data_IF_331112642569
#
_entry.id   IF_331112642569
#
_cell.length_a   1.000
_cell.length_b   1.000
_cell.length_c   1.000
_cell.angle_alpha   90.00
_cell.angle_beta   90.00
_cell.angle_gamma   90.00
#
_symmetry.space_group_name_H-M   'P 1'
#
loop_
_entity.id
_entity.type
_entity.pdbx_description
1 polymer ?
#
# COMPACT_ATOMS: atom_id res chain seq x y z
N UNK A 1 -8.48 6.63 18.73
CA UNK A 1 -9.45 5.98 18.69
C UNK A 1 -8.92 4.24 18.64
N UNK A 2 -8.99 3.84 19.77
CA UNK A 2 -8.66 2.42 19.83
C UNK A 2 -9.53 1.37 18.89
N UNK A 3 -8.77 0.87 17.67
CA UNK A 3 -9.79 -0.37 17.22
C UNK A 3 -10.25 -1.20 17.73
N UNK A 4 -11.04 -2.01 17.45
CA UNK A 4 -12.01 -2.71 18.44
C UNK A 4 -10.98 -3.91 18.31
N UNK A 5 -10.35 -3.93 19.87
CA UNK A 5 -9.54 -5.36 19.58
C UNK A 5 -9.81 -6.85 18.59
N UNK A 6 -9.51 -6.80 17.38
CA UNK A 6 -10.21 -8.06 16.38
C UNK A 6 -9.47 -9.43 17.17
N UNK A 7 -10.52 -9.61 18.32
CA UNK A 7 -10.19 -10.96 18.37
C UNK A 7 -10.17 -11.84 17.10
N UNK A 8 -9.10 -12.47 16.77
CA UNK A 8 -8.87 -13.79 15.68
C UNK A 8 -10.52 -14.63 15.47
N UNK A 9 -10.94 -14.73 14.15
CA UNK A 9 -12.15 -14.79 14.04
C UNK A 9 -12.53 -16.70 14.19
N UNK A 10 -11.27 -17.10 15.04
CA UNK A 10 -11.49 -18.65 15.25
C UNK A 10 -10.84 -18.73 16.56
N UNK A 11 -11.97 -18.92 17.21
CA UNK A 11 -11.67 -19.54 18.44
C UNK A 11 -11.43 -21.31 18.30
N UNK A 12 -11.32 -21.37 16.40
CA UNK A 12 -10.79 -22.59 16.33
C UNK A 12 -8.93 -22.88 15.57
N UNK A 13 -8.29 -21.62 15.64
CA UNK A 13 -7.03 -21.11 15.55
C UNK A 13 -6.05 -22.14 16.74
N UNK A 14 -6.00 -23.61 17.12
CA UNK A 14 -4.93 -23.53 17.86
C UNK A 14 -3.48 -22.82 17.13
N UNK A 15 -3.38 -21.52 17.20
CA UNK A 15 -2.11 -21.21 16.67
C UNK A 15 -0.70 -21.24 18.16
N UNK A 16 -0.47 -22.34 18.39
CA UNK A 16 0.96 -22.33 19.52
C UNK A 16 1.67 -21.30 19.24
N UNK A 17 1.94 -20.83 17.56
CA UNK A 17 2.98 -19.84 17.47
C UNK A 17 2.38 -18.28 16.69
N UNK A 18 2.86 -17.70 18.11
CA UNK A 18 2.26 -16.16 18.25
C UNK A 18 3.41 -15.17 17.77
N UNK A 19 3.72 -14.39 16.49
CA UNK A 19 4.31 -13.31 16.72
C UNK A 19 3.99 -12.47 16.55
N UNK A 20 4.98 -11.53 17.77
CA UNK A 20 4.85 -9.69 17.77
C UNK A 20 5.39 -8.80 16.98
N UNK A 21 4.19 -7.86 16.23
CA UNK A 21 4.73 -7.09 15.16
C UNK A 21 4.57 -5.87 16.06
N UNK A 22 5.69 -4.95 16.07
CA UNK A 22 5.71 -3.94 16.90
C UNK A 22 5.56 -2.89 15.58
N UNK A 23 4.40 -1.94 15.66
CA UNK A 23 4.72 -0.90 14.31
C UNK A 23 4.82 0.57 14.79
N UNK A 24 5.47 1.60 13.72
CA UNK A 24 5.33 2.87 14.25
C UNK A 24 6.77 3.08 14.19
N UNK A 25 7.21 4.47 15.11
CA UNK A 25 8.43 4.69 15.47
C UNK A 25 8.26 4.37 16.68
N UNK A 26 10.13 4.88 17.21
CA UNK A 26 10.84 4.71 18.56
C UNK A 26 8.69 4.75 19.74
N UNK A 27 8.81 6.07 19.81
CA UNK A 27 8.04 7.05 20.44
C UNK A 27 6.59 6.65 20.22
N UNK A 28 6.35 6.15 19.47
CA UNK A 28 4.72 6.01 18.88
C UNK A 28 4.67 4.59 18.20
N UNK A 29 4.35 3.50 18.96
CA UNK A 29 4.25 2.43 18.43
C UNK A 29 2.88 1.73 18.96
N UNK A 30 2.54 0.47 17.83
CA UNK A 30 0.84 -0.71 18.35
C UNK A 30 1.80 -1.59 17.90
N UNK A 31 1.42 -2.53 19.32
CA UNK A 31 1.87 -3.97 18.89
C UNK A 31 0.74 -4.77 18.87
N UNK A 32 1.18 -5.85 17.51
CA UNK A 32 0.01 -6.13 17.52
C UNK A 32 0.25 -8.27 17.51
N UNK A 33 -0.43 -8.70 17.54
CA UNK A 33 -0.13 -10.37 18.39
C UNK A 33 -0.87 -11.21 17.26
N UNK A 34 -0.04 -11.56 16.03
CA UNK A 34 -0.93 -12.38 14.96
C UNK A 34 -0.21 -14.17 15.06
N UNK A 35 -1.20 -14.86 14.30
CA UNK A 35 -0.81 -16.26 14.22
C UNK A 35 0.50 -16.16 12.97
N UNK A 36 1.70 -16.84 13.31
CA UNK A 36 2.59 -17.45 12.58
C UNK A 36 1.98 -17.73 11.13
N UNK A 37 1.08 -18.83 11.48
CA UNK A 37 0.61 -19.39 9.92
C UNK A 37 -0.09 -18.16 9.44
N UNK A 38 -0.36 -17.31 9.46
CA UNK A 38 -1.86 -16.41 8.65
C UNK A 38 -0.71 -15.60 8.16
N UNK A 39 0.81 -14.96 8.48
CA UNK A 39 1.77 -14.21 7.67
C UNK A 39 2.07 -14.96 6.25
N UNK A 40 1.97 -15.77 6.05
CA UNK A 40 2.50 -16.87 5.25
C UNK A 40 2.71 -15.75 3.61
N UNK A 41 2.21 -15.12 3.49
CA UNK A 41 2.12 -14.11 2.23
C UNK A 41 3.80 -12.95 2.10
N UNK A 42 3.93 -12.66 3.36
CA UNK A 42 4.65 -11.80 3.33
C UNK A 42 6.18 -12.24 3.53
N UNK A 43 6.55 -12.07 2.75
CA UNK A 43 7.92 -12.33 2.68
C UNK A 43 9.39 -11.44 3.69
N UNK A 44 8.65 -10.23 3.42
CA UNK A 44 9.28 -9.23 4.67
C UNK A 44 9.14 -9.78 6.42
N UNK A 45 7.95 -9.88 6.49
CA UNK A 45 7.68 -10.66 7.84
C UNK A 45 8.20 -12.05 8.09
N UNK A 46 7.54 -12.90 7.04
CA UNK A 46 8.63 -14.76 7.47
C UNK A 46 9.69 -14.29 7.47
N UNK A 47 10.51 -13.55 6.24
CA UNK A 47 12.33 -13.52 6.76
C UNK A 47 13.00 -13.13 8.20
N UNK A 48 12.37 -11.81 8.83
CA UNK A 48 12.31 -11.49 9.70
C UNK A 48 11.87 -12.69 10.93
N UNK A 49 10.86 -13.20 10.88
CA UNK A 49 10.53 -14.18 11.79
C UNK A 49 11.67 -15.17 11.78
N UNK A 50 12.15 -15.70 10.62
CA UNK A 50 12.71 -16.66 10.90
C UNK A 50 14.62 -16.33 11.12
N UNK A 51 14.74 -15.03 10.87
CA UNK A 51 16.11 -14.71 11.58
C UNK A 51 16.04 -14.55 12.81
N UNK A 52 14.67 -14.31 13.68
CA UNK A 52 14.67 -14.25 14.60
C UNK A 52 15.66 -15.68 15.88
N UNK A 53 16.48 -14.94 16.59
CA UNK A 53 16.81 -16.06 17.37
C UNK A 53 16.82 -15.50 19.54
N UNK A 54 15.84 -14.77 19.30
CA UNK A 54 15.40 -14.43 20.79
C UNK A 54 14.97 -15.36 21.86
N UNK A 55 14.81 -15.54 23.10
CA UNK A 55 14.12 -15.90 23.90
C UNK A 55 12.69 -15.33 23.76
N UNK A 56 11.29 -16.49 23.76
CA UNK A 56 9.98 -16.26 23.50
C UNK A 56 9.42 -15.94 21.95
N UNK A 57 8.30 -15.09 22.05
CA UNK A 57 7.95 -15.29 21.42
C UNK A 57 8.84 -14.59 19.64
N UNK A 58 8.39 -14.86 18.31
CA UNK A 58 9.44 -14.28 17.52
C UNK A 58 9.03 -12.09 16.93
N UNK A 59 9.49 -11.44 17.54
CA UNK A 59 9.23 -10.23 16.94
C UNK A 59 10.06 -9.65 16.03
N UNK A 60 9.08 -8.92 15.84
CA UNK A 60 9.63 -7.69 14.33
C UNK A 60 8.58 -6.46 14.37
N UNK A 61 10.25 -5.50 14.69
CA UNK A 61 9.62 -4.18 14.68
C UNK A 61 9.60 -3.85 13.12
N UNK A 62 8.37 -2.65 12.72
CA UNK A 62 8.10 -2.19 11.50
C UNK A 62 8.01 -1.01 11.05
N UNK A 63 9.20 -0.21 10.87
CA UNK A 63 8.87 0.72 10.99
C UNK A 63 7.80 2.07 9.59
N UNK A 64 6.42 2.11 10.22
CA UNK A 64 5.62 2.78 8.87
C UNK A 64 4.74 3.93 9.98
N UNK A 65 4.46 4.94 8.74
CA UNK A 65 3.82 5.81 9.09
C UNK A 65 2.24 5.43 9.17
N UNK A 66 1.69 6.05 10.71
CA UNK A 66 0.24 5.71 10.79
C UNK A 66 -0.10 3.93 11.44
N UNK A 67 -0.03 3.49 12.55
CA UNK A 67 0.21 2.56 12.81
C UNK A 67 -1.08 1.60 12.67
N UNK A 68 -1.65 2.61 13.16
CA UNK A 68 -3.53 2.43 12.60
C UNK A 68 -3.93 1.13 11.32
N UNK A 69 -3.01 1.60 10.51
CA UNK A 69 -2.76 0.89 8.99
C UNK A 69 -2.66 -0.15 8.56
N UNK A 70 -2.00 -0.83 9.28
CA UNK A 70 -1.22 -2.12 9.80
C UNK A 70 -2.64 -2.63 10.50
N UNK A 71 -3.47 -2.20 11.53
CA UNK A 71 -4.52 -2.55 11.87
C UNK A 71 -5.56 -2.89 10.96
N UNK A 72 -5.87 -2.46 9.63
CA UNK A 72 -6.39 -2.87 8.60
C UNK A 72 -5.48 -4.22 7.84
N UNK A 73 -4.34 -3.93 7.81
CA UNK A 73 -3.64 -5.16 7.18
C UNK A 73 -3.84 -6.52 8.20
N UNK A 74 -3.89 -6.20 9.51
CA UNK A 74 -4.15 -7.15 10.35
C UNK A 74 -5.88 -7.87 10.62
N UNK A 75 -6.28 -7.07 10.19
CA UNK A 75 -7.93 -7.59 9.71
C UNK A 75 -7.81 -8.09 8.52
N UNK A 76 -7.32 -7.89 7.38
CA UNK A 76 -7.05 -8.28 6.15
C UNK A 76 -6.64 -9.76 6.62
N UNK A 77 -5.28 -10.09 6.58
CA UNK A 77 -4.61 -11.39 7.18
C UNK A 77 -5.71 -12.50 7.78
N UNK A 78 -6.89 -11.53 9.01
CA UNK A 78 -7.90 -12.69 9.38
C UNK A 78 -9.06 -13.07 8.72
N UNK A 79 -9.72 -12.34 7.84
CA UNK A 79 -10.98 -12.13 6.92
C UNK A 79 -10.67 -12.43 5.29
N UNK A 80 -9.11 -12.06 5.23
CA UNK A 80 -8.51 -12.20 3.78
C UNK A 80 -9.99 -10.91 2.95
N UNK A 81 -10.24 -10.27 3.28
CA UNK A 81 -11.13 -9.26 2.79
C UNK A 81 -10.65 -7.81 3.15
N UNK A 82 -10.00 -6.87 2.20
CA UNK A 82 -9.56 -5.73 2.02
C UNK A 82 -10.84 -4.59 2.59
N UNK A 83 -10.72 -3.97 3.43
CA UNK A 83 -11.70 -2.87 4.43
C UNK A 83 -10.90 -1.45 4.53
N UNK A 84 -11.58 -0.52 4.63
CA UNK A 84 -11.03 0.58 4.68
C UNK A 84 -11.55 0.83 6.17
N UNK A 85 -11.29 1.99 6.55
CA UNK A 85 -11.39 2.46 8.04
C UNK A 85 -12.72 3.00 8.29
N UNK A 86 -13.22 3.53 7.15
CA UNK A 86 -14.70 4.13 7.35
C UNK A 86 -15.46 2.57 7.03
N UNK A 87 -15.10 1.61 6.58
CA UNK A 87 -16.12 -0.03 5.81
C UNK A 87 -16.12 -0.18 7.38
N UNK A 88 -14.72 -0.45 7.89
CA UNK A 88 -15.10 -1.19 9.61
C UNK A 88 -15.63 -0.27 10.90
N UNK A 89 -16.22 0.68 10.38
CA UNK A 89 -16.28 1.78 11.56
C UNK A 89 -17.93 1.91 11.20
N UNK A 90 -18.32 1.02 9.84
CA UNK A 90 -19.93 1.05 9.52
C UNK A 90 -20.31 2.60 9.02
N UNK A 91 -19.65 3.36 8.47
CA UNK A 91 -20.04 4.69 8.10
C UNK A 91 -20.65 4.48 7.03
N UNK A 92 -22.21 5.14 7.30
CA UNK A 92 -23.07 5.11 6.01
C UNK A 92 -22.58 5.96 4.86
N UNK A 93 -21.90 7.15 5.27
CA UNK A 93 -21.62 8.00 4.42
C UNK A 93 -20.26 7.83 4.35
N UNK A 94 -19.63 7.48 3.04
CA UNK A 94 -18.46 7.16 2.85
C UNK A 94 -17.35 7.95 1.86
N UNK A 95 -16.56 8.55 2.69
CA UNK A 95 -15.56 9.78 1.72
C UNK A 95 -15.03 8.82 1.00
N UNK A 96 -14.96 9.03 -0.53
CA UNK A 96 -13.89 8.72 -1.02
C UNK A 96 -12.69 8.67 -1.40
N UNK A 97 -12.08 10.28 -0.63
CA UNK A 97 -11.12 10.31 -0.54
C UNK A 97 -10.22 9.88 0.37
N UNK A 98 -11.25 9.40 1.52
CA UNK A 98 -10.52 8.61 3.03
C UNK A 98 -10.49 7.51 2.08
N UNK A 99 -11.36 7.03 1.45
CA UNK A 99 -11.20 5.78 1.30
C UNK A 99 -10.35 5.13 0.11
N UNK A 100 -10.43 5.53 -0.68
CA UNK A 100 -8.95 5.70 -1.60
C UNK A 100 -7.67 5.83 -1.13
N UNK A 101 -7.63 6.81 -0.17
CA UNK A 101 -6.31 6.89 0.68
C UNK A 101 -6.19 5.82 1.39
N UNK A 102 -7.06 5.27 1.99
CA UNK A 102 -6.44 3.89 2.92
C UNK A 102 -6.50 2.90 2.06
N UNK A 103 -7.08 2.81 0.73
CA UNK A 103 -6.42 1.72 -0.05
C UNK A 103 -5.10 1.76 -0.40
N UNK A 104 -4.93 3.07 -1.31
CA UNK A 104 -3.36 3.66 -1.84
C UNK A 104 -2.52 3.06 -0.60
N UNK A 105 -2.86 3.77 0.70
CA UNK A 105 -1.96 3.47 1.99
C UNK A 105 -1.59 1.41 2.00
N UNK A 106 -2.72 1.27 2.00
CA UNK A 106 -2.60 -0.28 2.56
C UNK A 106 -1.58 -1.15 0.95
N UNK A 107 -2.27 -0.77 -0.13
CA UNK A 107 -1.54 -0.81 -1.44
C UNK A 107 0.30 -0.82 -1.16
N UNK A 108 1.10 0.60 -0.56
CA UNK A 108 2.21 0.82 -0.08
C UNK A 108 2.53 -0.08 1.03
N UNK A 109 1.81 -0.13 2.44
CA UNK A 109 2.10 -0.75 3.05
C UNK A 109 2.71 -2.40 2.42
N UNK A 110 1.72 -3.09 1.17
CA UNK A 110 1.55 -4.54 0.92
C UNK A 110 3.24 -4.58 -0.31
N UNK A 111 3.76 -3.55 -0.36
CA UNK A 111 4.47 -2.93 -1.11
C UNK A 111 6.16 -3.40 -0.03
N UNK A 112 5.59 -2.43 1.23
CA UNK A 112 7.28 -2.61 2.19
C UNK A 112 7.05 -4.26 3.21
N UNK A 113 5.81 -4.82 2.82
CA UNK A 113 6.18 -5.97 3.73
C UNK A 113 6.63 -7.00 2.51
N UNK A 114 6.41 -6.22 1.30
CA UNK A 114 6.59 -7.47 0.21
C UNK A 114 5.73 -8.29 0.16
N UNK A 115 3.86 -8.58 0.29
CA UNK A 115 3.13 -9.18 0.47
C UNK A 115 2.45 -8.82 -0.47
N UNK A 116 2.51 -9.64 -1.73
CA UNK A 116 2.18 -9.61 -3.39
C UNK A 116 0.46 -10.35 -3.32
N UNK A 117 0.21 -11.30 -2.54
CA UNK A 117 -1.18 -11.52 -3.00
C UNK A 117 -1.96 -10.45 -1.91
N UNK A 118 -1.97 -9.87 -0.86
CA UNK A 118 -2.18 -8.63 -0.39
C UNK A 118 -2.49 -7.51 -1.12
N UNK A 119 -1.10 -7.00 -1.85
CA UNK A 119 -1.15 -6.10 -3.20
C UNK A 119 -2.50 -6.51 -4.33
N UNK A 120 -2.47 -7.45 -4.91
CA UNK A 120 -3.24 -7.59 -5.55
C UNK A 120 -5.04 -7.56 -5.07
N UNK A 121 -5.24 -8.25 -3.82
CA UNK A 121 -6.35 -8.37 -3.63
C UNK A 121 -6.39 -6.40 -3.49
N UNK A 122 -5.66 -5.53 -2.96
CA UNK A 122 -6.15 -4.39 -2.75
C UNK A 122 -6.13 -3.45 -3.79
N UNK A 123 -5.52 -3.93 -5.04
CA UNK A 123 -5.52 -3.41 -6.99
C UNK A 123 -6.83 -4.10 -6.70
N UNK A 124 -7.30 -5.40 -6.84
CA UNK A 124 -8.53 -5.79 -6.99
C UNK A 124 -9.68 -4.77 -6.39
N UNK A 125 -9.58 -4.39 -5.18
CA UNK A 125 -10.80 -3.52 -4.52
C UNK A 125 -10.57 -1.92 -4.78
N UNK A 126 -9.80 -1.58 -5.04
CA UNK A 126 -9.59 -0.31 -6.10
C UNK A 126 -9.95 -0.24 -7.53
N UNK A 127 -10.28 -1.70 -8.07
CA UNK A 127 -10.94 -1.55 -9.73
C UNK A 127 -12.41 -1.67 -9.38
N UNK A 128 -12.52 -2.90 -8.25
CA UNK A 128 -13.80 -3.15 -7.81
C UNK A 128 -14.80 -1.72 -7.69
N UNK A 129 -14.35 -0.75 -7.25
CA UNK A 129 -15.09 0.64 -6.87
C UNK A 129 -14.55 1.54 -7.54
N UNK A 130 -13.49 1.51 -8.46
CA UNK A 130 -13.65 2.52 -9.55
C UNK A 130 -14.79 2.25 -10.95
N UNK A 131 -15.21 0.39 -10.84
CA UNK A 131 -16.32 0.32 -11.57
C UNK A 131 -17.84 0.58 -11.55
N UNK A 132 -17.80 0.72 -10.43
CA UNK A 132 -19.66 1.21 -9.71
C UNK A 132 -19.99 2.12 -10.78
N UNK A 133 -21.22 1.89 -11.30
CA UNK A 133 -21.87 2.64 -12.39
C UNK A 133 -22.51 4.08 -11.09
N UNK A 134 -22.21 5.10 -11.95
CA UNK A 134 -21.96 6.54 -11.22
C UNK A 134 -20.74 6.64 -9.78
N UNK A 135 -19.86 5.86 -9.94
CA UNK A 135 -18.83 5.73 -8.96
C UNK A 135 -17.52 6.62 -9.22
N UNK A 136 -16.89 7.33 -8.37
CA UNK A 136 -16.30 8.26 -8.34
C UNK A 136 -14.88 8.27 -9.59
N UNK A 137 -15.14 7.79 -10.43
CA UNK A 137 -13.90 7.50 -11.25
C UNK A 137 -13.71 8.89 -12.09
N UNK A 138 -14.10 10.08 -12.00
CA UNK A 138 -13.80 11.55 -12.16
C UNK A 138 -12.86 11.75 -11.36
N UNK A 139 -13.06 11.48 -9.97
CA UNK A 139 -12.33 12.18 -8.51
C UNK A 139 -11.09 11.21 -8.44
N UNK A 140 -11.56 10.39 -8.80
CA UNK A 140 -9.83 8.88 -8.51
C UNK A 140 -8.22 10.21 -9.24
N UNK A 141 -8.35 10.67 -10.48
CA UNK A 141 -7.39 11.07 -10.65
C UNK A 141 -6.30 12.22 -10.35
N UNK A 142 -7.60 12.87 -9.88
CA UNK A 142 -6.79 14.55 -9.15
C UNK A 142 -6.59 13.65 -7.80
N UNK A 143 -7.48 13.44 -7.28
CA UNK A 143 -7.18 12.56 -5.93
C UNK A 143 -5.86 11.80 -5.42
N UNK A 144 -5.68 11.12 -6.09
CA UNK A 144 -4.76 10.43 -6.72
C UNK A 144 -3.36 11.23 -6.59
N UNK A 145 -3.34 12.35 -7.47
CA UNK A 145 -2.37 12.99 -7.46
C UNK A 145 -2.02 13.50 -5.71
N UNK A 146 -3.05 14.32 -5.30
CA UNK A 146 -3.15 15.19 -4.35
C UNK A 146 -2.68 14.60 -3.17
N UNK A 147 -3.48 13.13 -3.13
CA UNK A 147 -2.61 12.00 -1.89
C UNK A 147 -1.19 11.89 -1.89
N UNK A 148 -0.81 11.13 -3.16
CA UNK A 148 0.84 10.95 -3.23
C UNK A 148 2.06 12.16 -3.27
N UNK A 149 1.27 13.63 -3.58
CA UNK A 149 1.84 14.65 -3.66
C UNK A 149 1.90 14.90 -2.03
N UNK A 150 0.94 14.84 -1.27
CA UNK A 150 0.57 14.98 -0.04
C UNK A 150 0.88 14.09 1.49
N UNK A 151 0.89 12.79 1.24
CA UNK A 151 0.83 11.53 2.29
C UNK A 151 2.18 11.29 2.72
N UNK A 152 3.08 11.50 0.98
CA UNK A 152 4.59 10.63 0.68
C UNK A 152 5.76 11.84 1.14
N UNK A 153 5.61 12.75 1.41
CA UNK A 153 6.18 13.79 0.76
C UNK A 153 7.16 14.18 2.26
N UNK A 154 6.52 14.22 3.38
CA UNK A 154 6.87 14.55 4.59
C UNK A 154 7.91 13.84 5.56
N UNK A 155 8.86 13.81 4.56
CA UNK A 155 10.49 13.60 5.49
C UNK A 155 11.38 12.73 4.51
N UNK A 156 12.30 12.68 4.68
CA UNK A 156 13.58 12.40 4.09
C UNK A 156 13.75 10.72 3.62
N UNK A 157 13.11 10.72 2.87
CA UNK A 157 13.12 9.12 2.05
C UNK A 157 13.53 9.38 0.50
N UNK A 158 14.58 7.73 0.59
CA UNK A 158 15.47 7.67 -0.78
C UNK A 158 14.67 8.10 -1.80
N UNK A 159 14.74 8.66 -2.91
CA UNK A 159 14.02 9.11 -3.89
C UNK A 159 13.45 7.22 -4.83
N UNK A 160 13.56 6.21 -4.61
CA UNK A 160 13.16 5.38 -5.01
C UNK A 160 11.80 4.95 -4.95
N UNK A 161 10.84 5.62 -4.35
CA UNK A 161 9.60 5.44 -4.04
C UNK A 161 8.95 6.27 -5.30
N UNK A 162 9.47 7.34 -6.03
CA UNK A 162 8.64 8.16 -7.00
C UNK A 162 8.87 7.59 -8.30
N UNK A 163 9.86 6.06 -8.62
CA UNK A 163 9.63 5.74 -9.74
C UNK A 163 8.77 4.63 -9.55
N UNK A 164 8.57 4.39 -7.94
CA UNK A 164 7.65 3.06 -7.84
C UNK A 164 6.18 3.31 -7.90
N UNK A 165 5.89 4.45 -7.39
CA UNK A 165 4.83 5.18 -7.68
C UNK A 165 4.15 5.41 -8.89
N UNK A 166 5.09 5.94 -9.89
CA UNK A 166 4.52 6.04 -11.57
C UNK A 166 4.13 4.94 -12.05
N UNK A 167 4.94 3.37 -11.71
CA UNK A 167 4.87 1.94 -12.49
C UNK A 167 3.78 1.68 -11.69
N UNK A 168 3.53 1.74 -10.22
CA UNK A 168 1.74 1.42 -9.66
C UNK A 168 0.73 2.08 -10.19
N UNK A 169 1.11 3.73 -10.37
CA UNK A 169 -0.19 4.12 -11.15
C UNK A 169 -0.42 3.51 -13.00
N UNK A 170 0.56 3.51 -13.35
CA UNK A 170 1.37 2.70 -14.45
C UNK A 170 -0.06 1.47 -14.71
N UNK A 171 0.59 0.48 -13.68
CA UNK A 171 0.17 -0.86 -13.59
C UNK A 171 -1.42 -1.00 -13.21
N UNK A 172 -1.72 0.01 -12.11
CA UNK A 172 -3.06 0.07 -11.33
C UNK A 172 -4.08 0.75 -13.16
N UNK A 173 -3.73 1.68 -14.03
CA UNK A 173 -4.37 2.26 -14.98
C UNK A 173 -4.49 1.19 -16.21
N UNK A 174 -3.17 0.95 -16.34
CA UNK A 174 -3.03 -0.10 -17.45
C UNK A 174 -3.92 -1.74 -17.45
N UNK A 175 -4.55 -1.75 -15.94
CA UNK A 175 -5.06 -3.36 -15.44
C UNK A 175 -6.30 -2.38 -15.75
N UNK A 176 -7.23 -0.91 -15.10
CA UNK A 176 -8.18 -0.49 -15.45
C UNK A 176 -8.31 -0.50 -16.54
N UNK A 177 -7.84 0.36 -17.60
CA UNK A 177 -7.98 -0.07 -18.77
C UNK A 177 -8.27 -0.99 -19.32
N UNK A 178 -7.09 -1.90 -19.25
CA UNK A 178 -7.31 -3.33 -20.11
C UNK A 178 -8.68 -4.02 -19.60
N UNK A 179 -9.02 -3.62 -18.42
CA UNK A 179 -10.48 -4.38 -18.21
C UNK A 179 -11.65 -3.56 -18.82
N UNK A 180 -11.68 -2.22 -18.70
CA UNK A 180 -12.41 -1.30 -19.37
C UNK A 180 -12.74 -1.28 -20.58
N UNK A 181 -11.44 -2.03 -21.50
CA UNK A 181 -11.53 -1.49 -23.01
C UNK A 181 -12.94 -3.07 -23.43
N UNK A 182 -12.98 -3.98 -22.34
CA UNK A 182 -14.64 -4.91 -22.78
C UNK A 182 -15.94 -3.81 -22.24
N UNK A 183 -15.61 -3.08 -21.96
CA UNK A 183 -17.17 -1.64 -21.92
C UNK A 183 -17.02 -0.57 -22.39
N UNK A 184 -16.86 -0.62 -24.05
CA UNK A 184 -16.73 0.29 -24.49
C UNK A 184 -18.08 0.85 -24.88
N UNK A 185 -18.71 2.27 -24.07
CA UNK A 185 -19.65 2.90 -24.18
C UNK A 185 -18.87 4.19 -25.25
N UNK A 186 -20.05 4.25 -26.53
CA UNK A 186 -18.98 5.14 -27.45
C UNK A 186 -19.22 6.57 -27.32
N UNK A 187 -18.24 7.23 -27.21
CA UNK A 187 -18.26 8.85 -26.88
C UNK A 187 -16.76 9.77 -26.01
N UNK A 188 -16.34 8.56 -25.50
CA UNK A 188 -15.12 8.93 -24.84
C UNK A 188 -13.80 8.76 -25.56
N UNK A 189 -13.26 9.38 -26.05
CA UNK A 189 -11.75 9.34 -26.71
C UNK A 189 -10.82 10.02 -25.71
N UNK A 190 -9.73 9.06 -24.74
CA UNK A 190 -8.54 9.67 -24.69
C UNK A 190 -7.46 9.78 -25.48
N UNK A 191 -6.82 10.86 -25.88
CA UNK A 191 -5.91 10.93 -26.62
C UNK A 191 -4.98 10.72 -25.30
N UNK A 192 -3.59 9.68 -25.77
CA UNK A 192 -2.72 9.14 -25.35
C UNK A 192 -1.49 10.28 -25.78
N UNK A 193 -1.84 11.78 -25.90
CA UNK A 193 -0.82 12.88 -26.03
C UNK A 193 -0.67 14.00 -24.69
N UNK A 194 -1.32 13.10 -24.10
CA UNK A 194 -1.09 14.18 -22.46
C UNK A 194 0.18 13.72 -21.35
N UNK A 195 0.75 12.04 -22.30
CA UNK A 195 1.68 11.68 -21.04
C UNK A 195 3.02 12.30 -21.41
N UNK A 196 3.27 13.72 -21.96
CA UNK A 196 4.51 14.08 -22.90
C UNK A 196 5.14 14.63 -22.02
N UNK A 197 4.76 15.50 -20.62
CA UNK A 197 4.76 16.76 -20.04
C UNK A 197 6.30 15.85 -18.77
N UNK A 198 7.03 14.75 -18.74
CA UNK A 198 7.87 14.44 -18.06
C UNK A 198 9.21 14.38 -18.39
N UNK A 199 9.63 15.04 -19.56
CA UNK A 199 11.03 14.92 -19.61
C UNK A 199 12.07 15.69 -18.33
N UNK A 200 12.72 15.05 -17.50
CA UNK A 200 13.90 15.76 -17.31
C UNK A 200 14.86 16.32 -18.03
N UNK A 201 15.60 17.42 -17.17
CA UNK A 201 16.51 17.86 -18.18
C UNK A 201 17.52 17.14 -17.92
N UNK A 202 18.74 16.44 -19.23
CA UNK A 202 20.08 15.72 -18.62
C UNK A 202 20.65 16.48 -18.35
N UNK A 203 21.36 16.38 -17.03
CA UNK A 203 22.78 16.65 -16.14
C UNK A 203 23.54 16.23 -16.92
N UNK A 204 24.26 17.23 -17.61
CA UNK A 204 25.91 17.18 -18.39
C UNK A 204 26.47 17.12 -17.54
N UNK A 205 26.74 15.42 -17.20
CA UNK A 205 28.35 15.73 -16.13
C UNK A 205 29.47 15.69 -17.20
N UNK A 206 30.35 17.02 -16.88
CA UNK A 206 31.80 17.74 -17.08
C UNK A 206 32.62 16.66 -16.69
N UNK A 207 32.99 15.56 -17.24
CA UNK A 207 34.52 14.76 -16.90
C UNK A 207 35.28 15.60 -17.36
N UNK A 208 35.86 16.59 -16.32
CA UNK A 208 37.30 17.13 -16.40
C UNK A 208 38.33 16.12 -17.01
N UNK A 209 38.67 16.25 -18.26
CA UNK A 209 40.27 15.23 -17.74
C UNK A 209 41.64 15.99 -17.05
N UNK A 210 42.45 14.72 -16.28
CA UNK A 210 43.08 15.95 -15.68
C UNK A 210 44.50 15.66 -16.22
N UNK A 211 44.96 16.44 -17.09
CA UNK A 211 46.15 15.60 -17.64
C UNK A 211 47.41 15.99 -16.61
N UNK A 212 48.22 14.58 -16.78
CA UNK A 212 49.32 14.16 -16.74
C UNK A 212 50.40 15.20 -17.27
N UNK A 213 51.49 16.05 -16.38
CA UNK A 213 52.60 16.55 -17.45
C UNK A 213 53.75 16.18 -15.76
N UNK A 214 54.71 15.30 -16.27
CA UNK A 214 56.00 14.96 -16.14
C UNK A 214 56.50 16.00 -15.24
#
# INVERSE_FOLDING_TARGET
>A
MAYPKLTCPTAKCGCSSVVIVRVGTADKNEVHKICRKSIQTSDFLKSHINAWRGTGPPQVNFTWRGPNVFGLYDHWIHTRSVHTTAELNGARNRDPVVEYGDLLTLWALGNDLQDILFQDMVTSAIIARLRVPNGDSSSFPLRFNTIFANNLYDGPRPYHLCECSLRTVSHILVRWTSSNAFIRRPGIRWSSSKMSCLRQPKSEIDVGKQTRRK
#
